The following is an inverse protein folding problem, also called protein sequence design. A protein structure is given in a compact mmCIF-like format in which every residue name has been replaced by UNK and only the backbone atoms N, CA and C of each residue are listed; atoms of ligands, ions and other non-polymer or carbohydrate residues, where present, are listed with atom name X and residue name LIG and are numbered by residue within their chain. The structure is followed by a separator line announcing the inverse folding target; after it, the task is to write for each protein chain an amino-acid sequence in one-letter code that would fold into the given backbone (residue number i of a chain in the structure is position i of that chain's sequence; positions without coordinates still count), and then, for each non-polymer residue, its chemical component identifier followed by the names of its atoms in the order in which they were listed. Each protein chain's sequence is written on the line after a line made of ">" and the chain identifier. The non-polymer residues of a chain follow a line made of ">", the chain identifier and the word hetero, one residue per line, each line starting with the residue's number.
data_IF_970477717691
#
_entry.id   IF_970477717691
#
_cell.length_a   1.000
_cell.length_b   1.000
_cell.length_c   1.000
_cell.angle_alpha   90.00
_cell.angle_beta   90.00
_cell.angle_gamma   90.00
#
_symmetry.space_group_name_H-M   'P 1'
#
loop_
_entity.id
_entity.type
_entity.pdbx_description
1 polymer ?
#
# COMPACT_ATOMS: atom_id res chain seq x y z
N UNK A 1 -63.87 -67.57 29.22
CA UNK A 1 -63.40 -66.90 28.80
C UNK A 1 -62.19 -66.02 29.59
N UNK A 2 -60.90 -67.21 29.44
CA UNK A 2 -59.60 -66.67 29.90
C UNK A 2 -58.62 -65.85 28.87
N UNK A 3 -58.70 -65.80 28.08
CA UNK A 3 -58.11 -65.74 26.57
C UNK A 3 -58.13 -63.74 26.35
N UNK A 4 -59.39 -63.66 26.13
CA UNK A 4 -59.72 -62.28 25.39
C UNK A 4 -58.82 -61.02 26.11
N UNK A 5 -58.79 -61.41 27.93
CA UNK A 5 -57.75 -60.62 28.78
C UNK A 5 -56.52 -59.82 28.17
N UNK A 6 -56.44 -61.36 27.77
CA UNK A 6 -54.19 -61.69 27.44
C UNK A 6 -54.59 -60.99 25.67
N UNK A 7 -55.13 -61.36 24.99
CA UNK A 7 -55.28 -60.46 23.67
C UNK A 7 -55.51 -58.83 23.48
N UNK A 8 -56.36 -58.35 24.88
CA UNK A 8 -56.72 -56.83 24.96
C UNK A 8 -55.12 -56.35 24.71
N UNK A 9 -54.64 -57.06 26.18
CA UNK A 9 -52.97 -56.66 26.76
C UNK A 9 -52.35 -56.30 25.80
N UNK A 10 -52.35 -57.60 24.68
CA UNK A 10 -51.13 -57.30 23.65
C UNK A 10 -51.48 -56.71 22.79
N UNK A 11 -53.20 -56.33 21.93
CA UNK A 11 -52.97 -55.28 20.98
C UNK A 11 -53.01 -54.02 21.70
N UNK A 12 -53.39 -53.67 23.16
CA UNK A 12 -53.04 -52.06 23.63
C UNK A 12 -51.41 -51.96 23.98
N UNK A 13 -50.75 -52.61 23.64
CA UNK A 13 -48.81 -52.70 23.99
C UNK A 13 -48.56 -52.57 22.57
N UNK A 14 -49.20 -53.33 21.16
CA UNK A 14 -49.25 -52.80 20.30
C UNK A 14 -48.95 -51.70 19.49
N UNK A 15 -50.37 -51.44 20.21
CA UNK A 15 -50.63 -49.78 19.46
C UNK A 15 -49.94 -48.59 20.76
N UNK A 16 -49.42 -48.94 21.68
CA UNK A 16 -48.71 -48.04 22.42
C UNK A 16 -47.35 -47.54 21.93
N UNK A 17 -46.95 -49.24 21.43
CA UNK A 17 -45.52 -49.37 21.37
C UNK A 17 -45.33 -48.38 19.29
N UNK A 18 -46.53 -48.47 18.92
CA UNK A 18 -46.38 -48.06 17.34
C UNK A 18 -46.68 -47.07 17.57
N UNK A 19 -47.28 -45.84 18.60
CA UNK A 19 -47.53 -44.90 18.86
C UNK A 19 -46.22 -43.83 19.23
N UNK A 20 -45.63 -44.72 20.30
CA UNK A 20 -44.22 -44.02 20.69
C UNK A 20 -43.30 -44.00 19.45
N UNK A 21 -42.77 -45.35 18.53
CA UNK A 21 -42.07 -44.79 17.37
C UNK A 21 -42.35 -43.54 16.69
N UNK A 22 -44.35 -43.68 16.41
CA UNK A 22 -44.52 -42.73 15.33
C UNK A 22 -44.06 -41.17 15.97
N UNK A 23 -44.17 -41.04 17.50
CA UNK A 23 -43.86 -39.37 18.11
C UNK A 23 -42.29 -39.58 18.40
N UNK A 24 -41.95 -40.14 18.51
CA UNK A 24 -40.54 -40.26 18.40
C UNK A 24 -39.52 -40.24 16.89
N UNK A 25 -40.11 -40.56 15.96
CA UNK A 25 -39.62 -40.20 14.80
C UNK A 25 -40.42 -39.34 14.27
N UNK A 26 -41.32 -38.61 14.67
CA UNK A 26 -41.95 -37.01 14.61
C UNK A 26 -41.33 -35.81 15.32
N UNK A 27 -40.75 -36.35 16.89
CA UNK A 27 -39.73 -35.43 17.42
C UNK A 27 -38.34 -35.42 16.31
N UNK A 28 -38.20 -36.79 16.18
CA UNK A 28 -36.59 -36.71 15.58
C UNK A 28 -36.20 -35.69 14.20
N UNK A 29 -37.83 -35.67 13.49
CA UNK A 29 -37.81 -35.53 11.98
C UNK A 29 -37.91 -33.41 12.38
N UNK A 30 -38.56 -33.14 13.25
CA UNK A 30 -39.34 -31.71 14.13
C UNK A 30 -37.40 -31.49 13.99
N UNK A 31 -36.78 -32.01 14.89
CA UNK A 31 -35.27 -31.61 15.06
C UNK A 31 -34.47 -31.85 13.76
N UNK A 32 -34.64 -32.44 12.84
CA UNK A 32 -33.66 -32.36 11.41
C UNK A 32 -34.10 -31.11 10.53
N UNK A 33 -35.42 -30.37 10.95
CA UNK A 33 -35.98 -29.41 10.09
C UNK A 33 -36.33 -28.54 11.13
N UNK A 34 -35.89 -28.27 12.43
CA UNK A 34 -35.68 -27.24 13.26
C UNK A 34 -34.74 -26.61 13.38
N UNK A 35 -33.97 -26.86 12.84
CA UNK A 35 -32.99 -26.62 11.85
C UNK A 35 -33.08 -25.80 10.48
N UNK A 36 -34.06 -24.47 11.14
CA UNK A 36 -34.92 -23.80 9.96
C UNK A 36 -33.61 -22.70 9.68
N UNK A 37 -32.24 -23.50 8.57
CA UNK A 37 -31.21 -22.87 8.53
C UNK A 37 -31.50 -21.61 7.79
N UNK A 38 -30.33 -20.54 8.04
CA UNK A 38 -30.68 -19.37 7.40
C UNK A 38 -29.69 -20.29 5.90
N UNK A 39 -30.52 -19.98 4.62
CA UNK A 39 -29.86 -20.13 3.57
C UNK A 39 -28.56 -19.39 3.53
N UNK A 40 -27.28 -20.26 2.95
CA UNK A 40 -26.17 -19.59 2.53
C UNK A 40 -25.33 -20.43 1.28
N UNK A 41 -25.03 -19.00 0.43
CA UNK A 41 -24.42 -19.39 -0.82
C UNK A 41 -23.42 -19.78 -0.59
N UNK A 42 -22.76 -21.47 -1.39
CA UNK A 42 -21.47 -21.96 -1.33
C UNK A 42 -21.13 -21.97 -2.82
N UNK A 43 -19.82 -22.49 -2.99
CA UNK A 43 -19.38 -22.60 -4.08
C UNK A 43 -19.66 -23.79 -4.60
N UNK A 44 -19.94 -24.12 -6.11
CA UNK A 44 -20.30 -25.98 -6.22
C UNK A 44 -18.84 -26.03 -7.12
N UNK A 45 -18.18 -24.63 -7.22
CA UNK A 45 -16.54 -25.82 -7.40
C UNK A 45 -15.37 -25.03 -7.22
N UNK A 46 -14.25 -25.52 -7.50
CA UNK A 46 -13.61 -24.19 -7.00
C UNK A 46 -13.48 -23.10 -8.42
N UNK A 47 -13.23 -21.73 -7.59
CA UNK A 47 -13.53 -20.53 -8.68
C UNK A 47 -12.30 -19.90 -8.24
N UNK A 48 -11.27 -19.34 -9.32
CA UNK A 48 -10.43 -18.55 -9.25
C UNK A 48 -10.61 -17.01 -9.32
N UNK A 49 -9.34 -16.58 -8.02
CA UNK A 49 -9.69 -14.80 -8.09
C UNK A 49 -9.57 -14.28 -9.63
N UNK A 50 -10.45 -13.05 -9.59
CA UNK A 50 -10.63 -12.18 -10.71
C UNK A 50 -11.65 -13.00 -11.53
N UNK A 51 -12.34 -13.47 -11.19
CA UNK A 51 -13.48 -14.23 -11.93
C UNK A 51 -14.65 -13.86 -11.67
N UNK A 52 -15.83 -13.18 -12.60
CA UNK A 52 -16.92 -13.20 -11.98
C UNK A 52 -18.00 -14.53 -12.06
N UNK A 53 -18.67 -14.02 -10.49
CA UNK A 53 -19.58 -14.93 -10.19
C UNK A 53 -20.79 -14.90 -11.21
N UNK A 54 -21.31 -16.50 -11.41
CA UNK A 54 -22.47 -16.20 -12.52
C UNK A 54 -23.38 -17.78 -11.31
N UNK A 55 -24.57 -17.25 -11.74
CA UNK A 55 -25.67 -18.91 -10.79
C UNK A 55 -24.84 -20.00 -11.12
N UNK A 56 -24.22 -20.46 -12.06
CA UNK A 56 -23.64 -21.59 -12.57
C UNK A 56 -22.24 -22.29 -11.84
N UNK A 57 -22.04 -21.36 -10.82
CA UNK A 57 -20.85 -21.69 -9.74
C UNK A 57 -21.47 -21.93 -8.54
N UNK A 58 -22.27 -21.42 -8.13
CA UNK A 58 -22.81 -21.16 -6.68
C UNK A 58 -24.33 -21.85 -6.41
N UNK A 59 -23.95 -22.24 -5.31
CA UNK A 59 -25.45 -23.12 -4.46
C UNK A 59 -26.03 -22.63 -3.51
N UNK A 60 -27.02 -22.56 -2.97
CA UNK A 60 -27.85 -22.33 -2.15
C UNK A 60 -27.86 -23.93 -0.95
N UNK A 61 -27.57 -23.47 0.45
CA UNK A 61 -27.34 -24.85 1.04
C UNK A 61 -27.81 -24.71 2.55
N UNK A 62 -29.00 -25.05 3.37
CA UNK A 62 -29.12 -24.66 4.25
C UNK A 62 -28.42 -25.08 5.47
N UNK A 63 -27.96 -24.18 6.28
CA UNK A 63 -26.73 -23.43 7.38
C UNK A 63 -27.37 -23.48 8.50
N UNK A 64 -27.11 -24.36 9.54
CA UNK A 64 -27.79 -24.10 10.72
C UNK A 64 -27.42 -22.76 11.31
N UNK A 65 -28.51 -21.96 12.14
CA UNK A 65 -28.76 -20.91 11.97
C UNK A 65 -27.33 -19.78 13.03
N UNK A 66 -27.26 -20.49 14.35
CA UNK A 66 -26.31 -20.38 14.76
C UNK A 66 -25.21 -20.36 14.95
N UNK A 67 -24.39 -20.76 13.45
CA UNK A 67 -22.67 -21.09 13.02
C UNK A 67 -22.98 -20.64 11.39
N UNK A 68 -23.75 -19.49 10.86
CA UNK A 68 -23.86 -18.77 9.67
C UNK A 68 -22.64 -17.96 10.19
N UNK A 69 -21.15 -17.84 8.78
CA UNK A 69 -20.42 -16.99 8.81
C UNK A 69 -20.92 -15.55 8.67
N UNK A 70 -20.07 -14.74 9.15
CA UNK A 70 -20.47 -13.36 9.18
C UNK A 70 -20.19 -12.65 7.57
N UNK A 71 -21.05 -11.83 6.97
CA UNK A 71 -21.00 -11.63 5.72
C UNK A 71 -20.83 -12.67 4.56
N UNK A 72 -21.78 -14.04 5.23
CA UNK A 72 -22.20 -14.62 4.52
C UNK A 72 -24.02 -14.49 3.33
N UNK A 73 -23.94 -14.77 1.80
CA UNK A 73 -24.70 -13.78 1.81
C UNK A 73 -26.00 -15.34 1.50
N UNK A 74 -26.78 -14.79 1.22
CA UNK A 74 -28.55 -15.94 1.44
C UNK A 74 -29.38 -16.19 0.02
N UNK A 75 -28.70 -15.11 -0.87
CA UNK A 75 -29.15 -15.43 -2.43
C UNK A 75 -28.06 -14.86 -3.59
N UNK A 76 -28.62 -15.73 -4.55
CA UNK A 76 -28.09 -15.80 -5.65
C UNK A 76 -27.30 -14.54 -6.14
N UNK A 77 -29.06 -13.93 -6.16
CA UNK A 77 -29.05 -12.45 -7.05
C UNK A 77 -28.16 -11.25 -6.47
N UNK A 78 -27.94 -11.45 -5.23
CA UNK A 78 -26.82 -10.20 -4.30
C UNK A 78 -25.68 -10.64 -4.57
N UNK A 79 -24.78 -11.64 -5.59
CA UNK A 79 -23.43 -12.06 -5.77
C UNK A 79 -23.54 -12.34 -7.43
N UNK A 80 -24.62 -12.39 -7.74
CA UNK A 80 -24.62 -12.30 -9.82
C UNK A 80 -23.66 -11.26 -10.11
N UNK A 81 -22.75 -11.42 -10.73
CA UNK A 81 -21.73 -10.50 -11.35
C UNK A 81 -20.63 -9.79 -10.17
N UNK A 82 -21.05 -10.10 -9.30
CA UNK A 82 -19.99 -9.67 -8.55
C UNK A 82 -18.47 -10.69 -9.13
N UNK A 83 -17.39 -9.94 -8.83
CA UNK A 83 -15.98 -10.19 -8.73
C UNK A 83 -15.27 -11.55 -7.84
N UNK A 84 -14.63 -12.23 -7.65
CA UNK A 84 -13.91 -12.45 -6.29
C UNK A 84 -12.62 -12.31 -6.45
N UNK A 85 -12.11 -11.73 -5.08
CA UNK A 85 -10.75 -11.16 -4.89
C UNK A 85 -9.77 -12.40 -4.59
N UNK A 86 -10.47 -13.39 -3.68
CA UNK A 86 -9.71 -14.61 -3.44
C UNK A 86 -10.32 -15.42 -3.60
N UNK A 87 -9.36 -16.83 -4.66
CA UNK A 87 -9.74 -18.06 -4.50
C UNK A 87 -10.72 -18.58 -3.49
N UNK A 88 -12.06 -19.39 -4.30
CA UNK A 88 -12.71 -20.01 -2.91
C UNK A 88 -13.15 -21.23 -3.43
N UNK A 89 -12.80 -22.43 -2.93
CA UNK A 89 -12.78 -23.67 -2.89
C UNK A 89 -14.26 -24.47 -2.82
N UNK A 90 -14.44 -25.09 -3.59
CA UNK A 90 -15.78 -26.26 -3.71
C UNK A 90 -16.40 -26.17 -1.98
N UNK A 91 -17.56 -26.36 -1.92
CA UNK A 91 -18.35 -26.01 -0.47
C UNK A 91 -18.33 -24.91 0.79
N UNK A 92 -17.35 -24.10 0.23
CA UNK A 92 -17.23 -22.87 0.61
C UNK A 92 -18.15 -21.97 0.84
N UNK A 93 -18.61 -21.38 2.00
CA UNK A 93 -19.23 -20.40 1.74
C UNK A 93 -19.08 -18.56 1.01
N UNK A 94 -19.72 -18.00 0.15
CA UNK A 94 -19.19 -17.21 -0.30
C UNK A 94 -19.75 -15.82 0.69
N UNK A 95 -18.51 -14.84 1.17
CA UNK A 95 -18.49 -14.38 2.04
C UNK A 95 -17.97 -12.43 1.14
N UNK A 96 -18.73 -11.60 2.01
CA UNK A 96 -18.72 -10.17 1.47
C UNK A 96 -16.83 -9.83 1.36
N UNK A 97 -16.13 -10.03 1.93
CA UNK A 97 -14.60 -9.76 2.53
C UNK A 97 -14.00 -10.85 1.40
N UNK A 98 -14.36 -11.77 0.15
CA UNK A 98 -13.68 -11.93 -0.55
C UNK A 98 -14.24 -11.81 -2.14
N UNK A 99 -15.40 -10.75 -2.30
CA UNK A 99 -15.36 -10.11 -3.22
C UNK A 99 -15.07 -9.04 -3.14
N UNK A 100 -14.99 -8.42 -4.52
CA UNK A 100 -14.69 -7.24 -4.87
C UNK A 100 -15.96 -6.03 -4.96
N UNK A 101 -15.54 -4.67 -4.57
CA UNK A 101 -16.63 -3.92 -4.15
C UNK A 101 -17.44 -4.16 -5.80
N UNK A 102 -18.50 -3.59 -5.20
CA UNK A 102 -19.73 -3.63 -6.38
C UNK A 102 -19.33 -2.49 -7.65
N UNK A 103 -19.50 -2.97 -9.09
CA UNK A 103 -19.31 -2.37 -9.84
C UNK A 103 -18.19 -2.39 -10.65
N UNK A 104 -16.92 -3.68 -9.86
CA UNK A 104 -15.54 -3.89 -10.00
C UNK A 104 -15.93 -5.03 -11.80
N UNK A 105 -15.45 -4.48 -12.62
CA UNK A 105 -15.19 -5.27 -13.81
C UNK A 105 -14.27 -6.24 -13.56
N UNK A 106 -14.72 -7.58 -13.52
CA UNK A 106 -13.76 -8.66 -13.79
C UNK A 106 -12.25 -9.20 -14.08
N UNK A 107 -11.23 -9.32 -13.79
CA UNK A 107 -10.12 -9.12 -14.73
C UNK A 107 -9.05 -9.05 -13.05
N UNK A 108 -7.62 -8.49 -13.63
CA UNK A 108 -7.00 -8.09 -12.79
C UNK A 108 -7.25 -6.95 -11.76
N UNK A 109 -7.73 -5.73 -12.52
CA UNK A 109 -8.66 -4.53 -12.04
C UNK A 109 -9.58 -4.73 -10.89
N UNK A 110 -10.02 -6.21 -10.57
CA UNK A 110 -10.67 -6.53 -9.18
C UNK A 110 -9.62 -7.09 -8.17
N UNK A 111 -8.72 -7.11 -8.22
CA UNK A 111 -7.84 -7.79 -7.36
C UNK A 111 -7.08 -6.44 -6.72
N UNK A 112 -6.85 -5.03 -7.39
CA UNK A 112 -6.19 -3.84 -7.17
C UNK A 112 -6.80 -3.41 -5.92
N UNK A 113 -6.57 -2.86 -5.18
CA UNK A 113 -7.16 -2.12 -3.90
C UNK A 113 -7.65 -1.26 -4.34
N UNK A 114 -8.98 -0.54 -3.80
CA UNK A 114 -9.14 0.95 -3.92
C UNK A 114 -8.39 1.88 -3.50
N UNK A 115 -8.19 2.80 -4.30
CA UNK A 115 -6.46 3.91 -4.38
C UNK A 115 -5.44 2.99 -4.73
N UNK A 116 -5.31 2.32 -5.45
CA UNK A 116 -3.65 1.45 -5.93
C UNK A 116 -4.02 1.08 -7.39
N UNK A 117 -2.97 1.47 -7.87
CA UNK A 117 -2.59 0.72 -9.19
C UNK A 117 -1.44 -0.64 -9.28
N UNK A 118 -1.84 -1.24 -10.55
CA UNK A 118 -1.39 -2.59 -10.63
C UNK A 118 -0.11 -1.76 -11.91
N UNK A 119 1.42 -2.44 -11.45
CA UNK A 119 2.57 -1.78 -12.70
C UNK A 119 2.95 -3.06 -12.64
N UNK A 120 3.15 -3.42 -14.23
CA UNK A 120 4.26 -4.36 -14.72
C UNK A 120 5.35 -3.94 -14.44
N UNK A 121 6.47 -4.64 -14.45
CA UNK A 121 7.93 -4.38 -14.12
C UNK A 121 8.90 -5.76 -14.89
N UNK A 122 9.67 -5.41 -16.34
CA UNK A 122 10.33 -6.21 -16.71
C UNK A 122 11.52 -6.61 -15.98
N UNK A 123 11.42 -8.03 -15.33
CA UNK A 123 13.29 -8.06 -14.79
C UNK A 123 14.08 -8.97 -14.90
N UNK A 124 15.45 -8.32 -14.80
CA UNK A 124 16.60 -9.91 -15.49
C UNK A 124 16.18 -11.11 -15.07
N UNK A 125 16.49 -12.21 -15.66
CA UNK A 125 15.94 -13.50 -15.33
C UNK A 125 16.93 -13.96 -14.16
N UNK A 126 18.16 -13.55 -13.85
CA UNK A 126 19.16 -13.81 -13.17
C UNK A 126 18.39 -13.04 -11.52
N UNK A 127 17.90 -12.19 -11.41
CA UNK A 127 17.33 -10.89 -10.78
C UNK A 127 15.89 -11.65 -10.01
N UNK A 128 15.15 -11.68 -11.06
CA UNK A 128 13.70 -12.41 -10.99
C UNK A 128 13.43 -13.58 -10.28
N UNK A 129 14.36 -14.13 -8.77
CA UNK A 129 13.82 -14.85 -8.14
C UNK A 129 13.23 -16.29 -8.13
N UNK A 130 14.00 -17.17 -9.25
CA UNK A 130 13.57 -18.30 -9.24
C UNK A 130 12.30 -18.92 -9.37
N UNK A 131 11.01 -18.33 -9.58
CA UNK A 131 9.75 -18.59 -9.54
C UNK A 131 9.15 -18.18 -7.67
N UNK A 132 9.78 -17.68 -7.30
CA UNK A 132 9.60 -16.96 -5.76
C UNK A 132 8.78 -16.06 -5.51
N UNK A 133 8.91 -15.43 -6.35
CA UNK A 133 7.74 -13.86 -6.59
C UNK A 133 6.80 -14.18 -6.99
N UNK A 134 5.94 -15.09 -6.09
CA UNK A 134 4.88 -15.82 -6.26
C UNK A 134 3.63 -14.85 -5.86
N UNK A 135 2.26 -14.45 -7.19
CA UNK A 135 1.41 -13.10 -6.30
C UNK A 135 1.05 -13.83 -4.67
N UNK A 136 0.59 -12.89 -4.33
CA UNK A 136 0.81 -12.72 -2.59
C UNK A 136 1.83 -12.45 -2.23
N UNK A 137 3.04 -12.84 -2.53
CA UNK A 137 4.43 -12.48 -1.77
C UNK A 137 4.78 -10.58 -1.84
N UNK A 138 4.89 -10.38 -0.83
CA UNK A 138 6.23 -9.28 -0.77
C UNK A 138 7.51 -8.91 -1.43
N UNK A 139 7.91 -7.67 -2.21
CA UNK A 139 9.35 -7.87 -3.23
C UNK A 139 9.68 -6.47 -2.44
N UNK A 140 10.99 -6.45 -2.48
CA UNK A 140 11.64 -4.84 -2.62
C UNK A 140 11.91 -4.52 -3.73
N UNK A 141 12.01 -3.74 -4.49
CA UNK A 141 12.07 -3.07 -5.73
C UNK A 141 13.47 -2.45 -5.38
N UNK A 142 14.82 -2.72 -6.23
CA UNK A 142 16.05 -2.11 -5.96
C UNK A 142 16.27 -1.51 -7.93
N UNK A 143 16.79 -0.67 -8.23
CA UNK A 143 17.56 0.17 -8.91
C UNK A 143 19.64 0.31 -9.16
N UNK A 144 19.98 -0.19 -10.21
CA UNK A 144 20.54 -0.30 -10.49
C UNK A 144 20.95 0.84 -11.46
N UNK A 145 21.48 2.23 -11.07
CA UNK A 145 21.80 3.22 -11.65
C UNK A 145 22.83 3.86 -11.49
N UNK A 146 23.47 5.16 -12.08
CA UNK A 146 24.47 5.85 -11.83
C UNK A 146 24.09 7.31 -11.09
N UNK A 147 25.12 7.13 -10.05
CA UNK A 147 24.77 8.42 -9.44
C UNK A 147 25.38 9.87 -10.27
N UNK A 148 24.97 11.25 -10.03
CA UNK A 148 24.76 12.61 -10.79
C UNK A 148 26.56 12.67 -11.24
N UNK A 149 27.53 11.78 -10.81
CA UNK A 149 28.50 11.62 -10.89
C UNK A 149 29.12 10.26 -11.79
N UNK A 150 28.48 9.92 -12.65
CA UNK A 150 28.18 8.49 -12.87
C UNK A 150 28.64 7.79 -12.85
N UNK A 151 28.54 7.64 -11.64
CA UNK A 151 28.96 6.08 -10.57
C UNK A 151 28.18 4.87 -10.27
N UNK A 152 28.41 3.91 -10.62
CA UNK A 152 27.18 3.13 -10.10
C UNK A 152 26.56 2.86 -8.89
N UNK A 153 25.75 3.08 -8.58
CA UNK A 153 24.78 3.19 -6.93
C UNK A 153 23.82 1.93 -6.99
N UNK A 154 23.54 1.55 -6.17
CA UNK A 154 22.11 0.06 -6.03
C UNK A 154 21.51 0.83 -4.90
N UNK A 155 20.49 0.53 -4.97
CA UNK A 155 19.17 0.97 -4.21
C UNK A 155 17.90 0.83 -4.30
N UNK A 156 17.30 0.64 -2.83
CA UNK A 156 15.92 0.11 -3.07
C UNK A 156 15.14 1.58 -3.22
N UNK A 157 14.02 1.38 -4.12
CA UNK A 157 13.72 2.54 -4.58
C UNK A 157 12.14 2.77 -4.09
N UNK A 158 11.52 0.97 -3.82
CA UNK A 158 10.42 1.03 -2.91
C UNK A 158 10.28 -0.60 -2.20
N UNK A 159 9.71 -0.26 -1.10
CA UNK A 159 9.89 -1.62 -0.12
C UNK A 159 8.50 -1.95 0.36
N UNK A 160 8.24 -3.57 0.54
CA UNK A 160 7.08 -3.93 1.24
C UNK A 160 6.50 -3.86 -0.40
N UNK A 161 6.31 -4.38 -1.45
CA UNK A 161 5.40 -4.22 -2.55
C UNK A 161 4.72 -5.49 -2.94
N UNK A 162 3.35 -5.78 -2.87
CA UNK A 162 2.86 -6.97 -2.87
C UNK A 162 3.06 -7.10 -4.64
N UNK A 163 2.95 -8.17 -5.15
CA UNK A 163 2.86 -9.23 -6.22
C UNK A 163 1.58 -9.64 -6.23
N UNK A 164 1.02 -9.06 -7.45
CA UNK A 164 -0.24 -9.48 -7.84
C UNK A 164 -0.64 -10.72 -9.25
N UNK A 165 0.32 -10.63 -9.96
CA UNK A 165 0.78 -11.15 -10.96
C UNK A 165 1.81 -11.85 -11.49
N UNK A 166 2.30 -12.83 -12.12
CA UNK A 166 3.63 -12.91 -12.84
C UNK A 166 3.25 -13.43 -14.10
N UNK A 167 3.43 -12.93 -15.36
CA UNK A 167 3.77 -13.20 -16.90
C UNK A 167 5.11 -13.64 -17.05
N UNK A 168 4.99 -14.92 -17.87
CA UNK A 168 6.33 -15.54 -18.47
C UNK A 168 5.68 -15.00 -19.84
N UNK A 169 6.29 -13.89 -20.36
CA UNK A 169 6.52 -13.48 -21.98
C UNK A 169 7.78 -14.50 -22.29
N UNK A 170 7.27 -15.18 -23.60
CA UNK A 170 8.04 -16.08 -24.33
C UNK A 170 8.02 -14.90 -25.74
N UNK A 171 9.61 -14.24 -25.74
CA UNK A 171 9.64 -13.98 -27.33
C UNK A 171 10.04 -14.90 -27.97
N UNK A 172 8.96 -14.84 -29.09
CA UNK A 172 9.47 -15.63 -30.15
C UNK A 172 10.07 -15.10 -31.51
N UNK A 173 11.32 -14.81 -31.08
CA UNK A 173 12.14 -13.88 -31.52
C UNK A 173 13.26 -15.13 -32.24
N UNK A 174 13.09 -15.37 -33.61
CA UNK A 174 13.27 -16.28 -34.35
C UNK A 174 14.72 -17.11 -34.84
N UNK A 175 15.31 -17.42 -33.26
CA UNK A 175 16.76 -18.29 -33.12
C UNK A 175 17.31 -18.86 -31.62
N UNK A 176 16.47 -18.01 -30.63
CA UNK A 176 16.14 -18.51 -29.59
C UNK A 176 15.33 -18.28 -28.82
N UNK A 177 13.86 -19.37 -28.01
CA UNK A 177 13.39 -19.12 -27.30
C UNK A 177 13.79 -18.11 -25.53
N UNK A 178 13.44 -16.87 -25.64
CA UNK A 178 14.33 -15.87 -24.47
C UNK A 178 12.67 -15.76 -23.88
N UNK A 179 12.78 -16.51 -22.48
CA UNK A 179 11.69 -16.02 -21.51
C UNK A 179 12.26 -15.04 -20.52
N UNK A 180 11.00 -13.55 -21.12
CA UNK A 180 10.64 -12.93 -20.24
C UNK A 180 10.05 -12.57 -18.97
N UNK A 181 10.69 -12.71 -17.98
CA UNK A 181 9.90 -12.71 -16.76
C UNK A 181 9.55 -10.83 -16.11
N UNK A 182 8.13 -10.60 -16.05
CA UNK A 182 7.05 -9.72 -15.86
C UNK A 182 6.49 -9.65 -14.74
N UNK A 183 6.59 -8.96 -13.73
CA UNK A 183 5.71 -9.11 -12.54
C UNK A 183 5.22 -7.93 -12.42
N UNK A 184 3.81 -8.00 -12.21
CA UNK A 184 2.80 -6.96 -11.87
C UNK A 184 2.87 -6.89 -10.19
N UNK A 185 2.74 -5.15 -9.81
CA UNK A 185 3.00 -4.75 -8.31
C UNK A 185 1.73 -4.35 -8.05
N UNK A 186 1.27 -4.22 -7.06
CA UNK A 186 0.32 -3.51 -6.44
C UNK A 186 1.19 -2.23 -5.37
N UNK A 187 1.01 -0.80 -6.25
CA UNK A 187 1.61 0.50 -6.27
C UNK A 187 0.32 1.44 -5.38
N UNK A 188 0.89 2.28 -4.75
CA UNK A 188 0.20 3.83 -4.68
C UNK A 188 0.77 4.45 -6.34
N UNK A 189 -0.26 5.46 -6.39
CA UNK A 189 0.33 6.61 -7.70
C UNK A 189 1.85 7.10 -7.86
N UNK A 190 1.87 7.54 -6.41
CA UNK A 190 2.91 8.35 -5.91
C UNK A 190 4.59 7.00 -5.95
N UNK A 191 4.20 5.85 -5.64
CA UNK A 191 5.50 4.25 -6.16
C UNK A 191 5.31 4.60 -7.30
N UNK A 192 4.06 4.04 -8.27
CA UNK A 192 3.79 4.12 -9.74
C UNK A 192 5.00 4.99 -10.27
N UNK A 193 4.78 6.64 -10.08
CA UNK A 193 5.60 7.25 -11.02
C UNK A 193 7.17 7.26 -10.25
N UNK A 194 7.45 6.36 -9.19
CA UNK A 194 8.82 6.48 -8.73
C UNK A 194 9.06 5.05 -9.65
N UNK A 195 8.59 4.26 -9.43
CA UNK A 195 9.07 2.78 -10.85
C UNK A 195 9.09 3.27 -11.94
N UNK A 196 8.44 4.38 -12.40
CA UNK A 196 8.63 4.60 -13.98
C UNK A 196 9.77 5.60 -14.09
N UNK A 197 10.35 6.35 -13.38
CA UNK A 197 11.09 7.07 -13.31
C UNK A 197 12.73 6.22 -12.81
N UNK A 198 12.47 5.05 -12.39
CA UNK A 198 13.31 4.38 -11.87
C UNK A 198 13.38 2.95 -13.02
N UNK A 199 12.38 2.64 -13.80
CA UNK A 199 12.63 1.99 -15.63
C UNK A 199 13.59 2.74 -16.49
N UNK A 200 13.28 4.29 -16.08
CA UNK A 200 13.98 5.26 -17.24
C UNK A 200 15.56 5.20 -17.30
N UNK A 201 16.26 5.51 -16.08
CA UNK A 201 17.67 5.32 -15.66
C UNK A 201 17.99 4.32 -15.14
N UNK A 202 17.51 3.27 -14.93
CA UNK A 202 18.28 1.87 -14.75
C UNK A 202 17.63 0.89 -14.76
N UNK A 203 18.49 -0.18 -14.48
CA UNK A 203 18.05 -1.78 -13.85
C UNK A 203 17.39 -2.23 -13.12
N UNK A 204 15.62 -2.44 -13.00
CA UNK A 204 15.15 -3.16 -11.54
C UNK A 204 15.54 -4.25 -12.10
N UNK A 205 15.71 -4.21 -10.26
CA UNK A 205 15.71 -5.57 -9.42
C UNK A 205 14.90 -6.57 -8.54
N UNK A 206 14.20 -7.56 -8.33
CA UNK A 206 13.30 -7.69 -7.39
C UNK A 206 13.70 -8.52 -6.72
N UNK A 207 14.00 -8.24 -4.93
CA UNK A 207 14.07 -8.98 -3.99
C UNK A 207 13.04 -9.42 -2.95
N UNK A 208 12.84 -10.32 -2.86
CA UNK A 208 11.82 -11.19 -2.06
C UNK A 208 12.10 -10.63 -0.81
N UNK A 209 11.08 -10.61 -0.07
CA UNK A 209 10.90 -9.70 1.39
C UNK A 209 10.22 -10.97 2.23
N UNK A 210 10.78 -11.09 3.48
CA UNK A 210 9.93 -12.29 4.22
C UNK A 210 8.80 -11.67 4.92
N UNK A 211 7.87 -12.28 4.34
CA UNK A 211 6.02 -11.53 4.83
C UNK A 211 6.16 -11.37 6.09
N UNK A 212 6.42 -11.39 7.36
CA UNK A 212 6.46 -11.05 8.45
C UNK A 212 7.39 -9.73 8.63
N UNK A 213 8.22 -9.30 8.03
CA UNK A 213 8.89 -8.61 8.44
C UNK A 213 8.18 -7.20 7.53
N UNK A 214 7.97 -6.54 8.39
CA UNK A 214 7.68 -4.92 8.23
C UNK A 214 8.06 -3.61 8.63
N UNK A 215 9.78 -4.05 8.77
CA UNK A 215 10.55 -2.92 9.12
C UNK A 215 11.28 -2.27 8.08
N UNK A 216 11.36 -1.34 7.39
CA UNK A 216 12.24 -0.33 6.48
C UNK A 216 13.22 -0.52 6.67
N UNK A 217 14.10 -1.10 5.71
CA UNK A 217 15.43 -1.27 6.04
C UNK A 217 15.98 -0.28 4.78
N UNK A 218 16.36 1.19 5.83
CA UNK A 218 16.64 2.19 5.79
C UNK A 218 17.49 2.68 4.91
N UNK A 219 17.91 1.98 4.24
CA UNK A 219 19.57 2.02 3.24
C UNK A 219 19.70 3.07 2.38
N UNK A 220 21.18 3.84 2.86
CA UNK A 220 21.86 4.61 1.83
C UNK A 220 21.76 4.33 0.35
N UNK A 221 21.47 2.79 0.32
CA UNK A 221 22.20 2.36 -0.91
C UNK A 221 23.97 1.90 -1.14
N UNK A 222 24.51 1.39 -1.89
CA UNK A 222 25.92 0.88 -2.17
C UNK A 222 26.51 1.20 -3.37
N UNK A 223 27.56 1.96 -3.02
CA UNK A 223 27.92 2.39 -4.52
C UNK A 223 28.86 1.08 -4.31
N UNK A 224 29.87 1.26 -6.38
CA UNK A 224 31.24 0.07 -6.27
C UNK A 224 32.20 0.47 -5.49
N UNK A 225 32.33 1.44 -5.46
CA UNK A 225 33.85 1.91 -4.39
C UNK A 225 33.36 1.34 -2.76
N UNK A 226 32.28 1.13 -2.24
CA UNK A 226 32.03 0.66 -1.32
C UNK A 226 32.01 -1.10 -1.38
N UNK A 227 31.79 -1.27 -2.36
CA UNK A 227 31.23 -3.13 -2.81
C UNK A 227 32.87 -3.68 -3.01
N UNK A 228 33.58 -2.81 -3.86
CA UNK A 228 35.53 -2.79 -3.87
C UNK A 228 35.97 -2.93 -2.79
N UNK A 229 35.45 -2.63 -1.29
CA UNK A 229 36.42 -1.94 -0.45
C UNK A 229 37.47 -0.66 -0.47
N UNK A 230 37.19 -0.36 -1.77
CA UNK A 230 38.02 0.65 -2.05
C UNK A 230 37.15 2.05 -1.73
N UNK A 231 36.73 1.97 -0.76
CA UNK A 231 36.11 3.43 0.27
C UNK A 231 37.34 2.93 1.50
N UNK A 232 37.79 3.66 1.66
CA UNK A 232 38.72 4.93 2.58
C UNK A 232 37.50 5.27 3.26
N UNK A 233 37.11 5.22 4.50
CA UNK A 233 36.48 5.82 5.45
C UNK A 233 36.19 7.94 5.18
N UNK A 234 35.34 7.99 4.33
CA UNK A 234 34.92 9.31 4.36
C UNK A 234 35.07 9.90 5.87
N UNK A 235 35.82 10.66 6.27
CA UNK A 235 36.08 11.50 7.87
C UNK A 235 34.76 11.74 7.67
N UNK A 236 33.85 12.34 9.32
CA UNK A 236 32.97 12.42 9.28
C UNK A 236 33.27 13.75 8.69
N UNK A 237 32.10 14.56 8.16
CA UNK A 237 32.48 15.61 7.24
C UNK A 237 33.46 16.68 8.38
N UNK A 238 35.25 17.02 8.18
CA UNK A 238 35.70 17.69 8.63
C UNK A 238 34.79 19.00 9.77
N UNK A 239 34.75 18.90 11.12
CA UNK A 239 33.73 19.31 11.78
C UNK A 239 33.94 20.93 11.50
N UNK A 240 33.08 21.76 10.92
CA UNK A 240 32.76 22.42 10.07
C UNK A 240 33.30 23.81 10.86
N UNK A 241 34.56 24.39 9.66
CA UNK A 241 35.75 25.33 10.54
C UNK A 241 35.22 26.21 11.49
N UNK A 242 35.64 26.17 13.03
CA UNK A 242 35.20 26.66 13.81
C UNK A 242 34.73 28.41 13.57
N UNK A 243 33.91 29.05 13.72
CA UNK A 243 34.00 30.13 13.27
C UNK A 243 34.73 31.27 13.65
N UNK A 244 35.62 31.66 12.52
CA UNK A 244 36.73 32.13 12.53
C UNK A 244 36.68 33.22 14.21
N UNK A 245 37.25 33.56 14.89
CA UNK A 245 37.26 34.38 15.99
C UNK A 245 36.62 35.92 15.54
N UNK A 246 35.59 36.04 15.95
CA UNK A 246 34.75 37.36 15.54
C UNK A 246 36.07 38.18 16.05
N UNK A 247 36.26 39.26 14.74
CA UNK A 247 37.43 40.47 15.23
C UNK A 247 36.72 41.12 16.35
N UNK A 248 37.72 41.23 17.25
CA UNK A 248 36.93 41.84 18.84
C UNK A 248 36.25 43.02 18.17
N UNK A 249 34.93 43.51 19.38
CA UNK A 249 34.03 44.59 19.05
C UNK A 249 35.12 45.61 19.43
N UNK A 250 34.73 46.84 18.60
CA UNK A 250 35.59 48.37 18.76
C UNK A 250 35.33 48.67 19.99
N UNK A 251 36.53 49.46 20.93
CA UNK A 251 36.66 49.76 21.92
C UNK A 251 35.35 50.41 22.89
N UNK A 252 34.43 50.20 23.76
CA UNK A 252 33.38 50.96 23.89
C UNK A 252 33.92 52.25 23.61
N UNK A 253 33.06 53.57 23.47
CA UNK A 253 33.41 54.90 23.95
C UNK A 253 33.30 55.04 25.42
N UNK A 254 34.76 55.88 26.04
CA UNK A 254 34.57 55.99 27.44
C UNK A 254 33.20 56.87 27.93
N UNK A 255 32.79 56.85 29.22
CA UNK A 255 31.61 57.59 29.53
C UNK A 255 32.21 59.08 29.55
N UNK A 256 31.72 60.34 28.85
CA UNK A 256 31.56 61.74 28.55
C UNK A 256 30.93 61.71 29.94
N UNK A 257 32.26 62.59 30.85
CA UNK A 257 31.62 63.15 31.92
C UNK A 257 30.92 64.71 31.50
N UNK A 258 29.69 64.42 31.77
CA UNK A 258 29.14 65.73 31.98
C UNK A 258 29.03 66.56 32.79
N UNK A 259 29.61 67.61 32.32
CA UNK A 259 29.87 69.14 32.85
C UNK A 259 28.03 69.84 33.08
N UNK A 260 27.92 69.84 33.56
CA UNK A 260 26.21 70.67 33.74
C UNK A 260 26.73 72.13 33.06
N UNK A 261 26.46 72.46 32.67
CA UNK A 261 25.76 73.78 31.98
C UNK A 261 24.53 75.07 32.24
N UNK A 262 23.86 75.05 32.57
CA UNK A 262 23.07 76.34 32.72
C UNK A 262 22.09 76.68 31.59
N UNK A 263 20.57 76.44 31.87
CA UNK A 263 19.50 76.93 30.95
C UNK A 263 19.56 78.27 30.99
N UNK A 264 18.31 78.94 29.47
CA UNK A 264 18.50 78.87 28.28
C UNK A 264 18.03 80.73 27.72
N UNK A 265 18.62 80.62 26.38
CA UNK A 265 18.13 81.79 26.41
C UNK A 265 18.00 82.15 24.59
N UNK A 266 17.02 82.29 23.63
CA UNK A 266 16.59 83.01 22.69
C UNK A 266 17.15 82.64 21.32
N UNK A 267 15.90 82.15 20.44
CA UNK A 267 16.48 82.15 18.74
C UNK A 267 16.61 83.83 18.01
N UNK A 268 17.65 83.13 16.70
CA UNK A 268 17.53 83.71 15.82
C UNK A 268 17.89 83.63 14.57
N UNK A 269 17.60 83.54 13.35
CA UNK A 269 16.83 83.20 12.60
C UNK A 269 18.35 82.62 11.08
N UNK A 270 17.19 81.64 10.54
CA UNK A 270 18.38 81.27 9.27
C UNK A 270 18.84 82.46 8.18
N UNK A 271 19.70 82.56 7.60
CA UNK A 271 20.00 83.39 6.37
C UNK A 271 20.41 82.49 5.46
N UNK A 272 19.91 82.78 4.45
CA UNK A 272 19.75 82.33 2.94
C UNK A 272 20.81 82.11 2.11
N UNK A 273 20.17 80.81 1.54
CA UNK A 273 21.25 80.21 0.44
C UNK A 273 21.55 80.93 -1.09
N UNK A 274 22.32 81.33 -1.29
CA UNK A 274 22.58 82.21 -2.32
C UNK A 274 23.37 80.83 -3.37
N UNK A 275 23.31 80.86 -4.96
CA UNK A 275 23.18 79.98 -5.63
C UNK A 275 24.44 80.39 -6.77
N UNK A 276 25.36 80.35 -7.02
CA UNK A 276 26.25 80.90 -7.89
C UNK A 276 26.68 80.07 -9.47
N UNK A 277 26.01 80.85 -10.92
CA UNK A 277 26.12 80.41 -11.64
C UNK A 277 27.39 80.32 -12.62
N UNK A 278 28.17 79.63 -13.02
CA UNK A 278 29.01 80.09 -13.84
C UNK A 278 29.35 79.66 -15.41
N UNK A 279 29.16 80.66 -16.33
CA UNK A 279 29.26 80.49 -17.31
C UNK A 279 30.53 80.90 -18.50
N UNK A 280 31.53 80.13 -18.86
CA UNK A 280 32.97 80.32 -19.34
C UNK A 280 33.77 81.09 -17.78
N UNK A 281 34.56 82.36 -18.71
CA UNK A 281 35.70 83.01 -17.81
C UNK A 281 34.82 83.73 -16.86
N UNK A 282 33.57 84.24 -16.74
CA UNK A 282 33.48 84.76 -15.85
C UNK A 282 32.31 84.67 -14.67
N UNK A 283 31.87 84.94 -13.54
CA UNK A 283 31.52 84.43 -12.22
C UNK A 283 30.16 85.75 -11.67
N UNK A 284 29.31 85.48 -11.56
CA UNK A 284 28.11 86.93 -11.06
C UNK A 284 26.97 85.83 -10.22
N UNK A 285 27.14 86.60 -9.22
CA UNK A 285 26.10 86.25 -7.63
C UNK A 285 25.08 87.02 -8.19
N UNK A 286 23.48 86.42 -7.61
CA UNK A 286 22.25 86.70 -7.36
C UNK A 286 21.83 85.93 -6.43
N UNK A 287 21.21 86.89 -5.27
CA UNK A 287 20.16 86.50 -4.23
C UNK A 287 19.13 85.76 -4.56
N UNK A 288 18.71 85.02 -3.72
CA UNK A 288 17.12 84.61 -4.07
C UNK A 288 16.53 85.04 -2.87
#
# INVERSE_FOLDING_TARGET
>A
MKGTRAMVMLLLSLVAGIAAVVLAARWLGEQGSAAGGAQVVIASRDIELGQPLNASMVSVVPWPAGSVPEGAFAKVEAIDGRVLRTQILKGEPVLEAKLAPVGTKGGLSAVIGQGRRAITVKVNEVVGVAGFALPGNYVDVLVNTQDDRDRPVSKIVLERILVLAVAQEASRDDTKPRVVNAVTLEVTPEQAERIDLARSVGNLSLVLRNQIDQNQAGTGGVRKAELLGMASFEPPAAPAAAPAPASAPPPRPRPRVYKPVAPPVAAVPKEDARVEVIRGVQRSSTDL
#
